data_IF_743352485317
#
_entry.id   IF_743352485317
#
_cell.length_a   1.000
_cell.length_b   1.000
_cell.length_c   1.000
_cell.angle_alpha   90.00
_cell.angle_beta   90.00
_cell.angle_gamma   90.00
#
_symmetry.space_group_name_H-M   'P 1'
#
loop_
_entity.id
_entity.type
_entity.pdbx_description
1 polymer ?
#
# COMPACT_ATOMS: atom_id res chain seq x y z
N UNK A 1 -1.39 16.35 30.64
CA UNK A 1 -2.61 15.66 31.02
C UNK A 1 -2.95 15.44 29.46
N UNK A 2 -1.89 13.91 28.70
CA UNK A 2 -1.86 13.62 27.69
C UNK A 2 -3.29 12.51 27.86
N UNK A 3 -3.87 12.74 26.85
CA UNK A 3 -4.91 11.87 26.52
C UNK A 3 -5.14 11.82 25.03
N UNK A 4 -4.43 10.98 24.19
CA UNK A 4 -4.14 10.18 23.24
C UNK A 4 -3.55 9.18 22.75
N UNK A 5 -4.43 7.82 23.90
CA UNK A 5 -3.89 6.17 23.28
C UNK A 5 -4.67 5.91 23.10
N UNK A 6 -6.01 6.67 22.26
CA UNK A 6 -7.06 5.73 21.46
C UNK A 6 -6.36 4.35 20.88
N UNK A 7 -5.65 3.00 21.10
CA UNK A 7 -5.51 1.97 20.77
C UNK A 7 -6.88 1.71 19.61
N UNK A 8 -6.70 2.04 17.68
CA UNK A 8 -7.87 1.74 17.33
C UNK A 8 -7.24 -0.02 17.72
N UNK A 9 -8.17 -0.75 17.95
CA UNK A 9 -7.46 -2.32 18.12
C UNK A 9 -7.91 -2.75 16.97
N UNK A 10 -6.98 -2.48 16.06
CA UNK A 10 -6.51 -3.31 14.28
C UNK A 10 -6.71 -4.67 14.71
N UNK A 11 -8.04 -5.47 13.81
CA UNK A 11 -8.15 -6.79 14.00
C UNK A 11 -6.67 -7.76 13.98
N UNK A 12 -7.01 -8.79 13.95
CA UNK A 12 -5.73 -9.60 13.50
C UNK A 12 -5.58 -9.77 12.18
N UNK A 13 -4.11 -9.54 11.85
CA UNK A 13 -3.95 -9.17 10.46
C UNK A 13 -3.95 -10.65 9.90
N UNK A 14 -4.44 -10.86 8.69
CA UNK A 14 -4.98 -11.86 8.14
C UNK A 14 -2.96 -12.84 8.47
N UNK A 15 -3.91 -14.38 8.45
CA UNK A 15 -2.59 -15.58 8.37
C UNK A 15 -2.39 -15.68 7.61
N UNK A 16 -1.16 -16.43 7.08
CA UNK A 16 -0.53 -17.00 6.11
C UNK A 16 -0.96 -18.29 5.64
N UNK A 17 -2.02 -18.36 6.08
CA UNK A 17 -3.27 -19.69 5.72
C UNK A 17 -3.96 -19.70 4.01
N UNK A 18 -3.54 -20.10 3.29
CA UNK A 18 -4.02 -20.57 1.88
C UNK A 18 -5.46 -20.29 2.68
N UNK A 19 -6.52 -19.09 2.21
CA UNK A 19 -7.59 -19.03 2.32
C UNK A 19 -9.18 -19.62 1.30
N UNK A 20 -7.98 -20.36 0.60
CA UNK A 20 -8.21 -21.07 -0.35
C UNK A 20 -7.04 -22.09 -0.78
N UNK A 21 -7.83 -23.24 -0.69
CA UNK A 21 -6.44 -24.66 -0.64
C UNK A 21 -6.30 -25.05 -1.97
N UNK A 22 -7.83 -24.65 -3.13
CA UNK A 22 -7.86 -25.09 -4.64
C UNK A 22 -6.48 -23.53 -5.51
N UNK A 23 -6.51 -22.50 -5.02
CA UNK A 23 -5.54 -21.45 -5.35
C UNK A 23 -4.24 -21.44 -5.46
N UNK A 24 -3.35 -21.29 -5.89
CA UNK A 24 -1.96 -20.74 -5.90
C UNK A 24 -1.90 -20.10 -4.75
N UNK A 25 -0.68 -19.86 -4.17
CA UNK A 25 0.14 -18.90 -3.29
C UNK A 25 0.86 -18.17 -4.33
N UNK A 26 1.15 -16.60 -4.05
CA UNK A 26 2.10 -15.63 -3.90
C UNK A 26 3.71 -16.29 -3.34
N UNK A 27 4.74 -15.79 -3.72
CA UNK A 27 5.97 -16.23 -3.32
C UNK A 27 5.92 -15.08 -1.63
N UNK A 28 6.31 -16.21 -0.82
CA UNK A 28 6.20 -14.98 0.50
C UNK A 28 7.24 -13.87 1.12
N UNK A 29 6.92 -12.99 1.19
CA UNK A 29 8.02 -11.82 1.67
C UNK A 29 9.38 -12.19 2.43
N UNK A 30 9.17 -13.22 3.01
CA UNK A 30 10.30 -13.34 4.29
C UNK A 30 11.47 -14.65 3.31
N UNK A 31 11.51 -14.92 1.92
CA UNK A 31 12.26 -15.52 1.48
C UNK A 31 12.98 -14.90 0.59
N UNK A 32 12.90 -13.03 0.55
CA UNK A 32 13.55 -12.26 -0.21
C UNK A 32 14.29 -11.36 0.31
N UNK A 33 15.32 -10.83 0.13
CA UNK A 33 16.20 -9.82 0.82
C UNK A 33 15.71 -8.75 0.04
N UNK A 34 14.80 -8.04 0.76
CA UNK A 34 13.84 -6.70 0.32
C UNK A 34 12.86 -6.24 -0.45
N UNK A 35 12.18 -5.42 -0.07
CA UNK A 35 10.70 -5.70 -0.88
C UNK A 35 10.63 -5.76 -2.45
N UNK A 36 11.41 -5.15 -2.59
CA UNK A 36 11.73 -4.85 -4.47
C UNK A 36 12.24 -6.10 -5.43
N UNK A 37 12.85 -7.18 -4.47
CA UNK A 37 12.70 -8.39 -5.17
C UNK A 37 12.01 -9.50 -4.93
N UNK A 38 11.15 -9.60 -3.89
CA UNK A 38 9.97 -9.96 -3.48
C UNK A 38 8.89 -9.68 -4.68
N UNK A 39 8.77 -8.11 -4.92
CA UNK A 39 7.21 -7.97 -5.95
C UNK A 39 7.77 -8.04 -6.97
N UNK A 40 8.86 -8.17 -7.55
CA UNK A 40 9.61 -8.86 -9.03
C UNK A 40 9.63 -10.42 -8.65
N UNK A 41 9.41 -11.24 -7.96
CA UNK A 41 8.57 -12.56 -7.89
C UNK A 41 7.41 -12.64 -8.07
N UNK A 42 6.45 -11.89 -7.44
CA UNK A 42 5.28 -11.31 -7.55
C UNK A 42 4.60 -11.51 -8.63
N UNK A 43 5.06 -10.37 -9.33
CA UNK A 43 4.79 -9.83 -11.03
C UNK A 43 5.10 -11.02 -11.87
N UNK A 44 5.86 -11.95 -11.61
CA UNK A 44 6.56 -13.03 -12.61
C UNK A 44 5.87 -14.02 -12.24
N UNK A 45 5.51 -14.67 -10.55
CA UNK A 45 4.47 -15.48 -10.36
C UNK A 45 3.09 -15.15 -11.22
N UNK A 46 2.91 -13.98 -11.10
CA UNK A 46 1.06 -13.63 -11.49
C UNK A 46 1.13 -13.73 -12.92
N UNK A 47 2.57 -13.18 -13.85
CA UNK A 47 2.86 -13.54 -15.42
C UNK A 47 1.77 -12.75 -16.04
N UNK A 48 1.12 -12.12 -15.87
CA UNK A 48 0.35 -10.86 -16.68
C UNK A 48 0.65 -9.65 -16.57
N UNK A 49 -0.20 -8.40 -16.92
CA UNK A 49 0.12 -6.80 -16.73
C UNK A 49 -0.56 -6.42 -15.05
N UNK A 50 0.21 -6.57 -14.40
CA UNK A 50 -0.68 -5.88 -12.66
C UNK A 50 0.41 -4.20 -12.23
N UNK A 51 -0.37 -3.74 -11.86
CA UNK A 51 0.10 -2.54 -11.13
C UNK A 51 -0.29 -2.57 -10.10
N UNK A 52 1.11 -2.57 -9.14
CA UNK A 52 0.87 -2.93 -7.08
C UNK A 52 0.52 -1.12 -6.95
N UNK A 53 -0.52 -1.57 -5.72
CA UNK A 53 -1.16 -0.41 -4.76
C UNK A 53 -1.18 -0.07 -3.89
N UNK A 54 -1.09 0.36 -3.04
CA UNK A 54 -1.07 0.83 -1.72
C UNK A 54 0.05 0.52 -0.47
N UNK A 55 0.44 -0.37 0.22
CA UNK A 55 2.12 -0.72 1.18
C UNK A 55 2.69 -1.14 -0.02
N UNK A 56 2.35 -1.97 -1.05
CA UNK A 56 3.08 -2.47 -2.42
C UNK A 56 3.43 -1.68 -3.35
N UNK A 57 2.69 -0.31 -3.54
CA UNK A 57 3.30 0.84 -4.87
C UNK A 57 4.36 1.44 -3.37
N UNK A 58 3.82 1.95 -2.05
CA UNK A 58 5.28 2.35 -1.50
C UNK A 58 6.48 1.64 -1.29
N UNK A 59 6.49 0.35 -1.25
CA UNK A 59 7.37 -0.57 -1.44
C UNK A 59 8.40 -0.46 -2.99
N UNK A 60 7.41 -0.18 -3.87
CA UNK A 60 8.21 -0.09 -5.11
C UNK A 60 8.78 1.33 -5.29
N UNK A 61 8.14 2.69 -4.15
CA UNK A 61 8.80 4.01 -4.37
C UNK A 61 9.91 3.93 -3.28
N UNK A 62 10.08 2.59 -2.46
CA UNK A 62 11.04 3.01 -1.15
C UNK A 62 10.71 3.72 -0.34
N UNK A 63 9.59 4.17 -0.17
CA UNK A 63 8.68 5.46 1.03
C UNK A 63 8.13 4.00 1.98
N UNK A 64 8.14 2.75 1.90
CA UNK A 64 7.85 2.06 3.23
C UNK A 64 8.62 0.37 2.76
N UNK A 65 9.26 -0.10 3.80
CA UNK A 65 9.77 -1.60 4.15
C UNK A 65 8.98 -2.80 2.94
N UNK A 66 7.73 -2.58 3.54
CA UNK A 66 6.62 -3.71 4.29
C UNK A 66 7.32 -4.31 5.51
N UNK A 67 6.09 -5.69 5.72
CA UNK A 67 5.75 -6.38 6.81
C UNK A 67 6.83 -7.84 6.29
N UNK A 68 7.62 -8.40 7.59
CA UNK A 68 8.26 -9.31 6.98
C UNK A 68 7.42 -10.78 6.78
N UNK A 69 6.36 -10.92 7.19
CA UNK A 69 5.18 -11.78 6.91
C UNK A 69 4.16 -11.56 6.06
N UNK A 70 4.49 -9.95 4.96
CA UNK A 70 3.45 -10.41 4.16
C UNK A 70 3.63 -10.84 2.63
N UNK A 71 2.13 -10.87 2.56
CA UNK A 71 1.21 -11.85 1.34
C UNK A 71 0.24 -11.55 0.94
N UNK A 72 -0.43 -10.30 0.88
CA UNK A 72 -1.15 -10.09 0.27
C UNK A 72 -0.32 -8.49 -0.56
N UNK A 73 -0.73 -8.56 -1.68
CA UNK A 73 -0.41 -7.94 -2.59
C UNK A 73 -1.79 -7.30 -2.99
N UNK A 74 -2.42 -5.64 -3.14
CA UNK A 74 -2.84 -5.05 -3.75
C UNK A 74 -2.80 -4.49 -5.19
N UNK A 75 -3.21 -4.54 -5.87
CA UNK A 75 -3.31 -3.80 -7.05
C UNK A 75 -4.35 -3.74 -8.33
N UNK A 76 -4.21 -2.97 -9.40
CA UNK A 76 -5.30 -3.08 -10.50
C UNK A 76 -4.50 -4.18 -11.63
N UNK A 77 -5.53 -5.05 -12.26
CA UNK A 77 -5.07 -6.17 -13.09
C UNK A 77 -5.85 -6.71 -13.60
N UNK A 78 -5.93 -7.72 -14.24
CA UNK A 78 -6.70 -8.44 -14.98
C UNK A 78 -7.42 -9.55 -14.01
N UNK A 79 -8.85 -9.82 -14.00
CA UNK A 79 -9.63 -10.86 -12.93
C UNK A 79 -8.81 -12.01 -12.54
N UNK A 80 -8.32 -12.19 -13.85
CA UNK A 80 -7.59 -13.96 -13.76
C UNK A 80 -6.82 -13.67 -12.55
N UNK A 81 -6.06 -12.69 -12.02
CA UNK A 81 -4.90 -12.60 -11.31
C UNK A 81 -5.60 -12.76 -9.54
N UNK A 82 -6.64 -12.80 -9.40
CA UNK A 82 -7.43 -12.92 -8.51
C UNK A 82 -7.79 -14.81 -8.13
N UNK A 83 -7.08 -15.35 -9.24
CA UNK A 83 -6.86 -16.86 -9.04
C UNK A 83 -5.80 -17.06 -8.37
N UNK A 84 -4.70 -16.24 -7.31
CA UNK A 84 -3.65 -16.37 -6.60
C UNK A 84 -4.45 -16.46 -5.42
N UNK A 85 -3.61 -16.88 -3.96
CA UNK A 85 -4.06 -16.32 -3.01
C UNK A 85 -3.10 -15.51 -2.19
N UNK A 86 -3.97 -14.02 -1.82
CA UNK A 86 -3.21 -13.08 -1.46
C UNK A 86 -3.03 -11.95 -2.73
N UNK A 87 -3.78 -12.28 -3.66
CA UNK A 87 -3.92 -10.91 -4.69
C UNK A 87 -5.15 -10.39 -4.48
N UNK A 88 -5.21 -9.30 -3.90
CA UNK A 88 -6.53 -8.12 -3.66
C UNK A 88 -6.58 -7.12 -5.08
N UNK A 89 -7.75 -7.04 -5.89
CA UNK A 89 -7.78 -6.10 -6.74
C UNK A 89 -8.66 -5.16 -6.53
N UNK A 90 -8.00 -3.75 -6.96
CA UNK A 90 -8.99 -2.49 -6.84
C UNK A 90 -9.71 -2.41 -7.62
N UNK A 91 -9.25 -3.16 -8.94
CA UNK A 91 -9.97 -2.99 -10.40
C UNK A 91 -9.28 -3.49 -11.59
N UNK A 92 -9.72 -3.28 -12.54
CA UNK A 92 -8.84 -4.11 -14.07
C UNK A 92 -8.14 -3.03 -15.07
N UNK A 93 -8.42 -1.82 -14.56
CA UNK A 93 -8.13 -0.62 -15.13
C UNK A 93 -7.61 0.48 -14.18
N UNK A 94 -6.70 1.20 -14.54
CA UNK A 94 -6.25 2.65 -13.74
C UNK A 94 -5.41 3.79 -15.04
N UNK A 95 -5.92 4.61 -14.83
CA UNK A 95 -5.31 5.77 -15.56
C UNK A 95 -3.74 5.50 -15.74
N UNK A 96 -3.23 6.01 -17.10
CA UNK A 96 -2.05 5.94 -16.90
C UNK A 96 -0.71 6.75 -16.67
N UNK A 97 -1.54 8.17 -16.42
CA UNK A 97 -1.31 8.94 -15.27
C UNK A 97 -0.97 8.51 -14.01
N UNK A 98 -2.09 7.96 -13.61
CA UNK A 98 -1.82 7.57 -12.15
C UNK A 98 -0.91 6.09 -11.84
N UNK A 99 0.01 6.20 -12.77
CA UNK A 99 1.22 5.08 -13.24
C UNK A 99 2.55 4.85 -13.44
N UNK A 100 3.54 5.11 -12.18
CA UNK A 100 4.92 4.89 -12.21
C UNK A 100 5.49 3.52 -12.60
N UNK A 101 6.62 3.54 -13.06
CA UNK A 101 7.60 2.49 -13.15
C UNK A 101 9.01 2.28 -12.17
N UNK A 102 9.24 1.70 -11.97
CA UNK A 102 10.42 1.30 -11.12
C UNK A 102 10.81 -0.12 -11.03
N UNK A 103 12.06 -0.63 -11.39
CA UNK A 103 12.89 -1.71 -11.43
C UNK A 103 12.27 -3.03 -12.47
N UNK A 104 11.20 -2.44 -13.29
CA UNK A 104 10.79 -3.65 -14.02
C UNK A 104 9.01 -3.81 -13.19
N UNK A 105 8.73 -2.86 -12.37
CA UNK A 105 7.57 -2.75 -11.78
C UNK A 105 6.42 -1.62 -11.75
N UNK A 106 5.20 -2.03 -12.27
CA UNK A 106 4.44 -0.62 -12.08
C UNK A 106 4.02 -0.66 -11.09
N UNK A 107 3.47 0.38 -10.38
CA UNK A 107 2.92 1.05 -9.50
C UNK A 107 2.20 2.47 -9.15
N UNK A 108 1.17 2.26 -8.57
CA UNK A 108 0.49 3.81 -8.51
C UNK A 108 1.07 4.61 -7.72
N UNK A 109 1.42 6.26 -8.45
CA UNK A 109 2.01 6.96 -7.97
C UNK A 109 1.25 7.37 -6.96
N UNK A 110 2.05 8.40 -5.80
CA UNK A 110 2.06 8.82 -4.42
C UNK A 110 0.37 9.03 -4.47
N UNK A 111 -0.24 10.40 -5.45
CA UNK A 111 -1.39 10.65 -4.81
C UNK A 111 -2.20 9.23 -5.15
N UNK A 112 -2.30 8.61 -6.25
CA UNK A 112 -2.84 7.99 -6.35
C UNK A 112 -3.26 6.55 -5.12
N UNK A 113 -1.66 6.03 -4.71
CA UNK A 113 -2.12 5.38 -3.54
C UNK A 113 -2.90 5.99 -2.19
N UNK A 114 -2.29 7.52 -2.07
CA UNK A 114 -3.30 7.91 -1.01
C UNK A 114 -4.56 8.11 -1.11
N UNK A 115 -5.34 8.00 -2.51
CA UNK A 115 -6.67 8.04 -2.83
C UNK A 115 -7.16 6.66 -2.62
N UNK A 116 -6.71 5.69 -3.06
CA UNK A 116 -7.16 4.50 -3.09
C UNK A 116 -6.87 3.82 -1.18
N UNK A 117 -6.09 4.49 -0.71
CA UNK A 117 -5.78 4.28 0.78
C UNK A 117 -7.15 4.95 1.38
N UNK A 118 -7.34 6.15 1.29
CA UNK A 118 -8.66 6.44 1.74
C UNK A 118 -9.90 6.10 1.63
N UNK A 119 -9.79 5.33 0.48
CA UNK A 119 -11.07 4.50 -0.13
C UNK A 119 -11.11 3.48 0.59
N UNK A 120 -10.35 2.57 1.21
CA UNK A 120 -9.81 1.51 1.50
C UNK A 120 -9.64 1.83 3.05
N UNK A 121 -9.60 2.34 4.07
CA UNK A 121 -9.10 2.41 5.31
C UNK A 121 -9.76 1.76 5.97
N UNK A 122 -11.56 1.80 5.91
CA UNK A 122 -11.91 0.47 6.93
C UNK A 122 -11.01 -0.41 7.09
N UNK A 123 -10.83 -1.48 6.16
CA UNK A 123 -9.97 -2.25 5.68
C UNK A 123 -8.27 -2.42 5.40
N UNK A 124 -8.01 -1.47 5.65
CA UNK A 124 -6.31 -1.27 5.39
C UNK A 124 -5.82 -1.11 6.85
N UNK A 125 -4.97 -1.25 7.04
CA UNK A 125 -3.63 -0.92 7.74
C UNK A 125 -3.08 0.46 7.47
N UNK A 126 -3.33 1.42 8.03
CA UNK A 126 -2.71 3.19 7.70
C UNK A 126 -1.61 2.82 8.15
N UNK A 127 -0.75 2.19 8.99
CA UNK A 127 0.94 2.71 9.43
C UNK A 127 1.47 2.88 7.97
N UNK A 128 1.64 1.93 7.04
CA UNK A 128 2.30 1.75 5.90
C UNK A 128 2.08 3.48 5.16
N UNK A 129 0.84 3.54 4.73
CA UNK A 129 0.58 4.89 4.27
C UNK A 129 0.83 6.44 5.53
N UNK A 130 0.66 6.44 6.56
CA UNK A 130 1.34 6.97 7.36
C UNK A 130 2.94 7.08 7.35
N UNK A 131 3.58 6.75 7.46
CA UNK A 131 5.11 6.55 7.80
C UNK A 131 5.25 7.28 6.11
N UNK A 132 4.69 6.51 4.98
CA UNK A 132 5.12 7.28 3.47
C UNK A 132 4.73 8.99 3.76
N UNK A 133 3.57 8.94 4.55
CA UNK A 133 2.91 10.29 3.80
C UNK A 133 3.79 11.36 5.07
N UNK A 134 4.37 10.48 6.16
CA UNK A 134 5.79 11.41 6.83
C UNK A 134 6.21 11.37 6.18
N UNK A 135 7.20 10.50 5.62
CA UNK A 135 8.52 11.21 4.41
C UNK A 135 8.21 12.03 3.36
N UNK A 136 7.04 12.29 3.13
CA UNK A 136 6.60 12.91 2.11
C UNK A 136 6.76 13.97 2.82
N UNK A 137 6.13 14.69 4.11
CA UNK A 137 6.05 15.74 4.50
C UNK A 137 7.43 16.33 4.68
N UNK A 138 8.26 15.42 5.81
CA UNK A 138 9.71 15.59 5.48
C UNK A 138 10.74 16.49 4.63
N UNK A 139 10.87 15.65 3.34
CA UNK A 139 11.03 15.60 1.97
C UNK A 139 10.74 16.81 1.18
N UNK A 140 9.45 17.55 1.92
CA UNK A 140 8.86 18.73 1.03
C UNK A 140 9.01 19.70 2.13
N UNK A 141 9.24 20.48 3.02
CA UNK A 141 9.63 21.16 3.50
C UNK A 141 8.93 21.41 4.49
N UNK A 142 7.99 20.20 5.36
CA UNK A 142 7.50 20.67 6.37
C UNK A 142 5.44 20.38 5.74
N UNK A 143 5.71 20.50 4.74
CA UNK A 143 4.49 20.70 3.95
C UNK A 143 3.67 19.32 3.05
N UNK A 144 2.55 19.46 2.80
CA UNK A 144 1.74 18.26 1.96
C UNK A 144 1.47 19.06 0.97
N UNK A 145 1.98 20.19 -0.05
CA UNK A 145 1.30 20.43 -1.02
C UNK A 145 1.82 19.83 -2.31
N UNK A 146 1.14 19.57 -3.53
CA UNK A 146 1.55 18.42 -4.62
C UNK A 146 0.43 17.21 -4.34
N UNK A 147 0.32 17.30 -3.43
CA UNK A 147 -0.72 16.31 -2.87
C UNK A 147 -2.22 16.58 -3.39
N UNK A 148 -2.99 16.23 -3.97
CA UNK A 148 -4.22 16.30 -4.68
C UNK A 148 -5.46 15.22 -4.48
N UNK A 149 -6.31 15.37 -3.25
CA UNK A 149 -7.23 15.27 -2.24
C UNK A 149 -8.67 15.32 -3.06
N UNK A 150 -9.55 14.33 -3.09
CA UNK A 150 -10.73 14.54 -3.71
C UNK A 150 -11.70 15.12 -2.48
N UNK A 151 -12.61 15.48 -2.66
CA UNK A 151 -13.46 17.04 -1.79
C UNK A 151 -14.55 15.44 -0.88
N UNK A 152 -14.85 14.16 -0.95
CA UNK A 152 -15.59 13.56 -0.22
C UNK A 152 -14.18 12.97 0.16
N UNK A 153 -12.94 12.86 0.12
CA UNK A 153 -11.64 12.25 1.33
C UNK A 153 -10.89 13.28 1.96
N UNK A 154 -11.46 15.10 2.47
CA UNK A 154 -10.29 16.02 2.55
C UNK A 154 -10.64 15.76 4.48
N UNK A 155 -11.34 15.73 5.06
CA UNK A 155 -11.97 15.64 6.63
C UNK A 155 -10.91 14.43 6.75
N UNK A 156 -10.47 13.41 5.92
CA UNK A 156 -9.96 11.84 6.63
C UNK A 156 -8.52 11.97 6.03
N UNK A 157 -8.04 12.65 5.01
CA UNK A 157 -7.09 13.34 4.64
C UNK A 157 -6.30 13.99 5.84
N UNK A 158 -6.95 14.85 5.69
CA UNK A 158 -6.71 16.02 7.07
C UNK A 158 -6.44 15.27 8.37
N UNK A 159 -6.75 14.92 9.18
CA UNK A 159 -6.74 13.62 10.23
C UNK A 159 -5.58 13.01 9.79
N UNK A 160 -5.18 12.28 8.90
CA UNK A 160 -3.97 11.40 8.58
C UNK A 160 -2.56 12.33 8.29
N UNK A 161 -3.00 13.47 7.50
CA UNK A 161 -1.69 14.45 7.62
C UNK A 161 -1.30 15.02 8.96
N UNK A 162 -2.13 15.19 9.56
CA UNK A 162 -1.79 15.48 11.22
C UNK A 162 -1.47 14.53 11.86
N UNK A 163 -1.69 13.61 11.80
CA UNK A 163 -0.86 12.23 12.36
C UNK A 163 0.85 12.13 11.72
N UNK A 164 0.49 12.28 10.46
CA UNK A 164 2.00 11.85 9.71
C UNK A 164 2.75 13.30 9.95
N UNK A 165 2.42 14.25 10.32
CA UNK A 165 3.73 15.50 10.69
C UNK A 165 3.81 15.58 12.08
N UNK A 166 3.50 14.90 13.24
CA UNK A 166 3.97 14.32 14.38
C UNK A 166 4.59 12.67 14.31
N UNK A 167 4.65 12.19 13.23
CA UNK A 167 4.74 11.26 13.36
C UNK A 167 6.30 10.81 14.16
N UNK A 168 7.20 11.46 13.73
CA UNK A 168 8.89 11.38 14.16
C UNK A 168 9.06 11.86 15.50
N UNK A 169 8.33 12.63 15.84
CA UNK A 169 7.94 13.76 17.53
C UNK A 169 7.15 12.88 18.41
N UNK A 170 7.11 12.19 18.78
CA UNK A 170 6.95 11.45 19.88
C UNK A 170 7.66 10.00 20.14
#
# INVERSE_FOLDING_TARGET
MSRYKENRQKGPLPSYTPSDPEKSCLPKRGDYVGAVSWLQAVRDRIGEPFVFALDEALMCQGSFGGRNDEFVVWGYGNASAARFNGVVLLGEQIERTDIEERNGLFYTNFNRTLSDALACEEILDMQGITEALSRYYDSHGESFEGISVAAEYRERFEKLAAEAAGYYEG
#
